data_IF_960144474643
#
_entry.id   IF_960144474643
#
_cell.length_a   1.000
_cell.length_b   1.000
_cell.length_c   1.000
_cell.angle_alpha   90.00
_cell.angle_beta   90.00
_cell.angle_gamma   90.00
#
_symmetry.space_group_name_H-M   'P 1'
#
loop_
_entity.id
_entity.type
_entity.pdbx_description
1 polymer ?
#
# COMPACT_ATOMS: atom_id res chain seq x y z
N UNK A 1 -15.79 3.47 7.73
CA UNK A 1 -14.88 4.20 6.98
C UNK A 1 -14.20 2.97 5.97
N UNK A 2 -13.51 3.22 4.84
CA UNK A 2 -12.84 2.45 3.90
C UNK A 2 -11.47 2.48 4.74
N UNK A 3 -10.97 1.29 4.70
CA UNK A 3 -9.50 0.91 4.82
C UNK A 3 -8.84 0.86 3.81
N UNK A 4 -7.40 1.60 3.16
CA UNK A 4 -6.58 1.15 2.21
C UNK A 4 -5.44 1.03 2.27
N UNK A 5 -4.87 0.37 1.95
CA UNK A 5 -3.40 -0.42 1.79
C UNK A 5 -2.80 0.20 0.69
N UNK A 6 -1.65 0.52 1.39
CA UNK A 6 -0.62 1.44 0.46
C UNK A 6 0.49 0.50 -0.21
N UNK A 7 0.50 0.60 -1.41
CA UNK A 7 1.61 -0.24 -2.63
C UNK A 7 2.44 0.66 -3.10
N UNK A 8 3.74 0.66 -3.01
CA UNK A 8 4.89 0.84 -3.57
C UNK A 8 5.83 0.56 -3.34
N UNK A 9 7.02 0.84 -3.96
CA UNK A 9 8.12 0.71 -4.36
C UNK A 9 8.98 0.90 -3.21
N UNK A 10 9.73 0.10 -2.46
CA UNK A 10 10.90 0.09 -1.28
C UNK A 10 12.50 -0.51 -1.92
N UNK A 11 12.39 -1.32 -2.13
CA UNK A 11 13.76 -2.03 -2.33
C UNK A 11 14.64 -0.98 -3.29
N UNK A 12 15.56 -1.06 -3.08
CA UNK A 12 16.73 0.06 -3.91
C UNK A 12 16.25 1.69 -3.40
N UNK A 13 15.73 2.11 -2.96
CA UNK A 13 15.35 3.42 -3.09
C UNK A 13 16.02 4.08 -1.01
N UNK A 14 16.00 5.25 -1.32
CA UNK A 14 16.34 5.71 0.38
C UNK A 14 15.45 5.46 1.04
N UNK A 15 16.43 4.78 2.51
CA UNK A 15 15.36 4.66 3.49
C UNK A 15 14.12 4.02 3.10
N UNK A 16 13.99 2.67 1.86
CA UNK A 16 12.97 1.93 1.57
C UNK A 16 11.72 2.90 1.28
N UNK A 17 11.97 4.13 0.94
CA UNK A 17 10.89 5.05 0.72
C UNK A 17 9.71 5.26 1.49
N UNK A 18 10.35 4.77 3.19
CA UNK A 18 9.07 4.68 3.80
C UNK A 18 8.83 6.45 4.05
N UNK A 19 9.28 7.32 3.79
CA UNK A 19 8.95 8.70 3.78
C UNK A 19 7.75 9.01 3.19
N UNK A 20 7.76 8.49 1.83
CA UNK A 20 6.60 8.64 0.75
C UNK A 20 5.26 7.79 1.19
N UNK A 21 5.81 6.38 1.77
CA UNK A 21 4.33 5.49 2.79
C UNK A 21 3.72 6.97 4.17
N UNK A 22 4.57 7.11 4.47
CA UNK A 22 4.30 7.89 5.78
C UNK A 22 3.05 9.16 5.47
N UNK A 23 3.92 9.91 4.01
CA UNK A 23 2.97 11.15 3.88
C UNK A 23 1.75 10.58 2.99
N UNK A 24 1.77 9.50 2.25
CA UNK A 24 0.76 8.78 2.02
C UNK A 24 -0.83 8.58 3.27
N UNK A 25 -0.05 8.09 4.23
CA UNK A 25 -1.34 8.00 5.44
C UNK A 25 -1.73 8.63 5.86
N UNK A 26 -0.53 10.17 6.32
CA UNK A 26 -1.20 10.95 6.56
C UNK A 26 -2.13 11.55 5.83
N UNK A 27 -1.96 11.71 4.30
CA UNK A 27 -2.85 12.71 3.62
C UNK A 27 -4.35 11.56 3.46
N UNK A 28 -4.23 10.30 2.93
CA UNK A 28 -5.38 9.16 3.40
C UNK A 28 -6.24 9.94 4.40
N UNK A 29 -5.37 9.48 5.64
CA UNK A 29 -6.19 9.62 6.94
C UNK A 29 -7.14 10.59 7.22
N UNK A 30 -5.92 12.10 6.89
CA UNK A 30 -6.49 13.48 6.83
C UNK A 30 -7.98 13.35 5.93
N UNK A 31 -7.88 12.86 4.93
CA UNK A 31 -9.36 12.88 4.30
C UNK A 31 -10.45 11.50 4.38
N UNK A 32 -9.96 11.08 5.58
CA UNK A 32 -11.28 10.03 6.54
C UNK A 32 -11.04 8.38 6.09
N UNK A 33 -10.22 8.19 5.30
CA UNK A 33 -9.69 6.74 5.09
C UNK A 33 -9.07 6.11 6.44
N UNK A 34 -9.19 5.07 6.71
CA UNK A 34 -8.19 4.36 7.58
C UNK A 34 -7.05 3.87 6.74
N UNK A 35 -5.88 3.25 6.87
CA UNK A 35 -4.91 3.21 6.25
C UNK A 35 -4.11 1.81 6.43
N UNK A 36 -3.96 0.71 6.20
CA UNK A 36 -3.03 0.07 6.56
C UNK A 36 -1.36 0.23 5.67
N UNK A 37 -0.63 0.54 5.92
CA UNK A 37 0.91 0.79 5.58
C UNK A 37 1.88 0.25 6.48
N UNK A 38 2.06 -0.94 4.99
CA UNK A 38 3.34 -1.70 5.34
C UNK A 38 4.52 -1.14 5.57
N UNK A 39 4.79 0.02 5.48
CA UNK A 39 6.19 0.53 6.15
C UNK A 39 6.13 0.57 7.90
N UNK A 40 4.67 0.31 8.53
CA UNK A 40 5.13 0.24 9.77
C UNK A 40 4.98 -1.12 10.06
N UNK A 41 5.01 -1.82 9.25
CA UNK A 41 5.07 -3.55 9.74
C UNK A 41 6.31 -4.14 9.42
N UNK A 42 7.35 -3.18 9.26
CA UNK A 42 9.00 -3.70 9.49
C UNK A 42 9.20 -4.23 10.76
N UNK A 43 10.02 -5.42 10.26
CA UNK A 43 10.55 -6.34 11.59
C UNK A 43 9.52 -7.27 11.93
N UNK A 44 8.26 -7.51 11.29
CA UNK A 44 7.15 -8.23 11.62
C UNK A 44 7.86 -9.58 11.97
N UNK A 45 7.17 -9.89 13.46
CA UNK A 45 7.61 -11.08 13.61
C UNK A 45 7.52 -12.54 12.45
N UNK A 46 9.03 -13.14 12.31
CA UNK A 46 8.88 -14.40 11.60
C UNK A 46 8.85 -14.10 10.25
N UNK A 47 9.25 -12.95 9.81
CA UNK A 47 9.17 -12.54 8.20
C UNK A 47 10.55 -12.35 8.07
N UNK A 48 11.26 -12.85 7.25
CA UNK A 48 13.07 -12.71 6.68
C UNK A 48 13.31 -13.01 5.62
N UNK A 49 12.18 -13.10 4.92
CA UNK A 49 12.83 -13.43 3.50
C UNK A 49 10.90 -12.57 3.18
N UNK A 50 12.02 -12.10 1.39
CA UNK A 50 10.81 -11.55 0.52
C UNK A 50 9.44 -12.08 0.78
N UNK A 51 9.24 -13.68 0.52
CA UNK A 51 8.15 -14.53 0.02
C UNK A 51 7.41 -14.50 1.47
N UNK A 52 8.09 -14.11 2.72
CA UNK A 52 7.24 -13.95 3.99
C UNK A 52 6.19 -12.39 4.05
N UNK A 53 7.60 -11.70 3.71
CA UNK A 53 6.44 -10.19 3.52
C UNK A 53 5.27 -9.96 2.17
N UNK A 54 6.10 -10.76 1.47
CA UNK A 54 4.86 -11.00 0.29
C UNK A 54 3.36 -11.51 0.88
N UNK A 55 3.62 -12.67 1.35
CA UNK A 55 2.69 -13.40 1.83
C UNK A 55 1.81 -12.39 3.19
N UNK A 56 2.56 -11.83 4.18
CA UNK A 56 1.62 -11.20 4.54
C UNK A 56 0.56 -9.73 4.70
N UNK A 57 1.91 -9.23 3.52
CA UNK A 57 0.98 -8.19 2.77
C UNK A 57 -0.40 -8.18 1.88
N UNK A 58 -0.06 -9.61 1.56
CA UNK A 58 -1.82 -10.09 0.56
C UNK A 58 -2.53 -10.26 1.62
N UNK A 59 -2.15 -11.05 2.66
CA UNK A 59 -3.15 -10.98 3.66
C UNK A 59 -3.75 -9.57 4.36
N UNK A 60 -3.28 -9.09 4.10
CA UNK A 60 -3.40 -7.15 5.27
C UNK A 60 -4.33 -6.69 4.14
N UNK A 61 -3.92 -7.11 2.27
CA UNK A 61 -4.30 -6.64 1.08
C UNK A 61 -5.53 -6.52 1.39
N UNK A 62 -6.10 -8.00 1.65
CA UNK A 62 -7.46 -8.67 1.19
C UNK A 62 -8.34 -8.50 1.86
N UNK A 63 -8.04 -8.07 3.28
CA UNK A 63 -9.15 -7.38 4.23
C UNK A 63 -8.96 -5.96 4.22
N UNK A 64 -8.64 -5.50 3.04
CA UNK A 64 -9.02 -3.95 3.03
C UNK A 64 -9.72 -3.92 1.77
N UNK A 65 -10.22 -2.32 1.72
CA UNK A 65 -11.82 -1.73 0.78
C UNK A 65 -10.39 -1.63 -0.42
N UNK A 66 -9.55 -1.22 -0.46
CA UNK A 66 -8.78 -0.93 -2.07
C UNK A 66 -7.49 -0.22 -1.57
N UNK A 67 -6.55 -0.30 -2.46
CA UNK A 67 -5.33 0.09 -2.89
C UNK A 67 -4.91 1.59 -2.95
N UNK A 68 -4.11 1.97 -2.52
CA UNK A 68 -3.58 3.51 -2.80
C UNK A 68 -1.86 3.37 -3.42
N UNK A 69 -2.15 3.42 -4.56
CA UNK A 69 -0.78 3.24 -5.26
C UNK A 69 0.40 4.14 -5.32
N UNK A 70 1.20 4.66 -5.06
CA UNK A 70 2.83 5.68 -4.92
C UNK A 70 3.26 5.36 -6.18
N UNK A 71 4.11 6.57 -6.87
CA UNK A 71 4.43 6.90 -8.22
C UNK A 71 5.54 5.56 -7.96
N UNK A 72 5.82 4.69 -9.30
CA UNK A 72 6.74 3.94 -9.62
C UNK A 72 6.52 2.28 -9.28
N UNK A 73 5.26 2.41 -8.67
CA UNK A 73 4.70 0.96 -8.55
C UNK A 73 4.62 -0.18 -9.34
N UNK A 74 4.87 0.32 -10.25
CA UNK A 74 4.94 -0.86 -11.32
C UNK A 74 6.02 -1.29 -11.28
N UNK A 75 7.59 -0.45 -11.20
CA UNK A 75 9.05 -1.07 -11.39
C UNK A 75 9.28 -1.80 -10.09
N UNK A 76 8.36 -2.42 -9.15
CA UNK A 76 8.33 -2.65 -7.93
C UNK A 76 8.07 -4.20 -8.22
N UNK A 77 8.49 -4.96 -7.96
CA UNK A 77 8.11 -6.66 -8.13
C UNK A 77 6.96 -6.91 -6.83
N UNK A 78 7.01 -6.44 -6.00
CA UNK A 78 6.13 -6.33 -4.82
C UNK A 78 4.75 -5.50 -5.05
N UNK A 79 5.14 -4.37 -5.36
CA UNK A 79 4.17 -3.55 -5.80
C UNK A 79 3.14 -3.47 -6.63
N UNK A 80 4.20 -3.82 -7.76
CA UNK A 80 3.06 -4.34 -9.12
C UNK A 80 2.14 -5.93 -8.85
N UNK A 81 2.58 -6.69 -7.83
CA UNK A 81 1.99 -8.00 -7.30
C UNK A 81 0.78 -7.40 -6.55
N UNK A 82 1.30 -6.98 -5.78
CA UNK A 82 0.19 -6.30 -4.78
C UNK A 82 -1.15 -5.44 -5.80
N UNK A 83 -1.09 -4.60 -6.74
CA UNK A 83 -2.20 -4.36 -7.65
C UNK A 83 -2.78 -4.90 -8.23
N UNK A 84 -1.73 -5.66 -8.83
CA UNK A 84 -2.09 -7.24 -10.09
C UNK A 84 -3.20 -7.83 -8.79
N UNK A 85 -2.98 -8.68 -7.57
CA UNK A 85 -3.86 -9.37 -6.87
C UNK A 85 -5.06 -8.13 -6.40
N UNK A 86 -4.82 -6.69 -5.93
CA UNK A 86 -6.13 -6.31 -5.57
C UNK A 86 -7.52 -6.28 -6.81
N UNK A 87 -6.38 -6.31 -8.01
CA UNK A 87 -7.60 -5.99 -9.21
C UNK A 87 -8.27 -7.42 -9.70
N UNK A 88 -7.18 -8.28 -9.40
CA UNK A 88 -7.96 -9.91 -9.75
C UNK A 88 -9.00 -9.98 -8.49
N UNK A 89 -9.02 -9.18 -7.11
CA UNK A 89 -10.09 -9.60 -6.15
C UNK A 89 -11.85 -8.58 -6.44
N UNK A 90 -11.28 -8.07 -7.60
CA UNK A 90 -12.36 -6.69 -7.90
C UNK A 90 -12.44 -5.34 -6.37
N UNK A 91 -10.77 -5.10 -5.83
CA UNK A 91 -10.79 -4.33 -5.64
C UNK A 91 -10.16 -2.81 -6.49
N UNK A 92 -10.31 -1.68 -5.92
CA UNK A 92 -10.04 -0.68 -6.38
C UNK A 92 -8.85 0.15 -5.90
N UNK A 93 -7.79 0.04 -7.08
CA UNK A 93 -6.26 0.21 -6.59
C UNK A 93 -6.36 1.36 -8.24
N UNK A 94 -6.03 2.62 -7.42
CA UNK A 94 -5.24 3.69 -7.91
C UNK A 94 -4.86 4.41 -7.41
N UNK A 95 -3.77 5.39 -7.85
CA UNK A 95 -2.69 6.29 -7.30
C UNK A 95 -3.52 7.21 -5.92
N UNK A 96 -2.75 8.12 -4.92
CA UNK A 96 -3.29 8.64 -3.61
C UNK A 96 -3.96 9.57 -3.96
N UNK A 97 -3.63 10.58 -5.58
CA UNK A 97 -4.24 11.40 -5.56
C UNK A 97 -5.87 11.13 -5.97
N UNK A 98 -5.88 10.16 -6.72
CA UNK A 98 -7.08 9.58 -7.37
C UNK A 98 -7.74 9.74 -5.87
N UNK A 99 -7.61 8.92 -5.31
CA UNK A 99 -8.21 8.76 -3.85
C UNK A 99 -8.68 10.02 -2.94
N UNK A 100 -7.76 11.13 -2.87
CA UNK A 100 -8.20 12.12 -2.55
C UNK A 100 -9.22 13.38 -3.24
N UNK A 101 -9.23 12.91 -4.21
CA UNK A 101 -10.15 13.83 -5.83
C UNK A 101 -11.27 13.33 -5.19
N UNK A 102 -11.57 11.93 -4.93
CA UNK A 102 -12.50 11.56 -5.01
C UNK A 102 -13.13 11.45 -3.42
N UNK A 103 -12.23 11.69 -2.21
CA UNK A 103 -12.72 11.83 -0.96
C UNK A 103 -13.58 13.55 -1.00
N UNK A 104 -13.08 14.33 -1.50
CA UNK A 104 -13.18 15.64 -1.53
C UNK A 104 -14.16 16.19 -2.91
N UNK A 105 -14.59 15.22 -3.48
CA UNK A 105 -16.44 15.99 -4.18
C UNK A 105 -17.29 16.08 -3.83
#
# INVERSE_FOLDING_TARGET
>A
MSTLYVAGPMTGLPDFNYPAFFDAERELRAAGFDVLNPAREEGRDGCTQWLDFMRASLRDLADCDGVAMLPGWGDSRGAALEVHIAWSLGLRAMPVQSWLREAAS
#
